data_IF_285040195494
#
_entry.id   IF_285040195494
#
_cell.length_a   1.000
_cell.length_b   1.000
_cell.length_c   1.000
_cell.angle_alpha   90.00
_cell.angle_beta   90.00
_cell.angle_gamma   90.00
#
_symmetry.space_group_name_H-M   'P 1'
#
loop_
_entity.id
_entity.type
_entity.pdbx_description
1 polymer ?
#
# COMPACT_ATOMS: atom_id res chain seq x y z
N UNK A 1 -22.92 -44.12 83.68
CA UNK A 1 -21.79 -43.01 83.40
C UNK A 1 -21.92 -42.69 81.69
N UNK A 2 -22.81 -41.34 81.66
CA UNK A 2 -23.11 -40.67 80.59
C UNK A 2 -22.57 -39.47 80.77
N UNK A 3 -21.78 -39.38 79.79
CA UNK A 3 -21.00 -37.74 79.42
C UNK A 3 -21.38 -36.94 78.97
N UNK A 4 -21.93 -35.85 78.70
CA UNK A 4 -22.41 -34.97 78.28
C UNK A 4 -21.79 -34.22 77.23
N UNK A 5 -21.36 -34.03 76.21
CA UNK A 5 -20.41 -33.28 75.40
C UNK A 5 -21.25 -31.91 74.73
N UNK A 6 -20.56 -31.19 76.07
CA UNK A 6 -21.42 -29.53 75.06
C UNK A 6 -20.72 -29.27 74.04
N UNK A 7 -21.49 -29.18 72.90
CA UNK A 7 -20.99 -28.49 71.78
C UNK A 7 -21.03 -26.87 71.92
N UNK A 8 -19.66 -26.71 71.54
CA UNK A 8 -19.58 -24.58 71.84
C UNK A 8 -19.93 -24.30 70.66
N UNK A 9 -21.18 -23.59 70.63
CA UNK A 9 -21.26 -22.81 69.22
C UNK A 9 -20.43 -21.19 69.24
N UNK A 10 -19.64 -21.65 67.88
CA UNK A 10 -18.66 -20.24 68.27
C UNK A 10 -19.43 -19.56 66.98
N UNK A 11 -20.35 -18.47 67.39
CA UNK A 11 -20.91 -17.29 67.06
C UNK A 11 -19.81 -16.52 65.91
N UNK A 12 -19.32 -16.57 64.63
CA UNK A 12 -18.63 -16.12 64.14
C UNK A 12 -18.85 -14.61 64.07
N UNK A 13 -18.11 -13.53 64.59
CA UNK A 13 -18.58 -12.69 64.86
C UNK A 13 -18.65 -11.90 63.55
N UNK A 14 -20.12 -11.07 63.65
CA UNK A 14 -20.43 -10.32 62.77
C UNK A 14 -18.79 -9.22 61.94
N UNK A 15 -18.70 -8.59 62.57
CA UNK A 15 -17.28 -7.85 62.46
C UNK A 15 -15.96 -8.17 61.67
N UNK A 16 -15.82 -9.81 61.29
CA UNK A 16 -14.75 -10.72 60.68
C UNK A 16 -15.60 -10.54 59.31
N UNK A 17 -16.96 -10.42 59.31
CA UNK A 17 -17.28 -10.36 58.64
C UNK A 17 -17.29 -9.21 56.83
N UNK A 18 -17.88 -8.07 57.88
CA UNK A 18 -17.67 -6.70 57.78
C UNK A 18 -16.35 -6.41 57.25
N UNK A 19 -15.32 -6.56 57.76
CA UNK A 19 -13.89 -6.29 57.70
C UNK A 19 -13.42 -7.17 56.06
N UNK A 20 -13.91 -8.20 56.42
CA UNK A 20 -13.54 -8.74 54.49
C UNK A 20 -14.28 -8.40 53.64
N UNK A 21 -15.35 -7.72 53.85
CA UNK A 21 -16.11 -7.32 53.14
C UNK A 21 -15.74 -6.07 52.33
N UNK A 22 -15.26 -5.13 53.55
CA UNK A 22 -14.88 -3.73 53.21
C UNK A 22 -13.35 -4.29 52.47
N UNK A 23 -12.13 -4.63 53.19
CA UNK A 23 -11.24 -4.97 52.11
C UNK A 23 -11.13 -5.56 50.90
N UNK A 24 -12.54 -6.45 50.40
CA UNK A 24 -12.45 -6.67 49.11
C UNK A 24 -13.02 -5.47 48.06
N UNK A 25 -14.09 -4.69 48.81
CA UNK A 25 -14.31 -3.35 47.62
C UNK A 25 -13.24 -2.21 47.81
N UNK A 26 -12.29 -2.03 48.83
CA UNK A 26 -11.15 -1.11 48.35
C UNK A 26 -10.04 -1.59 47.80
N UNK A 27 -9.87 -3.66 47.42
CA UNK A 27 -9.07 -3.77 46.17
C UNK A 27 -9.29 -3.76 44.99
N UNK A 28 -10.93 -3.95 44.80
CA UNK A 28 -11.67 -4.21 43.79
C UNK A 28 -11.77 -2.16 43.06
N UNK A 29 -11.48 -1.19 43.82
CA UNK A 29 -12.17 0.48 43.06
C UNK A 29 -10.20 0.32 42.94
N UNK A 30 -8.87 -0.33 43.56
CA UNK A 30 -8.17 0.07 42.88
C UNK A 30 -7.51 -1.02 42.06
N UNK A 31 -8.15 -2.29 41.53
CA UNK A 31 -7.74 -2.72 40.62
C UNK A 31 -8.44 -2.44 39.22
N UNK A 32 -9.72 -1.46 39.31
CA UNK A 32 -10.39 -0.60 37.92
C UNK A 32 -9.86 0.37 37.80
N UNK A 33 -9.12 1.46 39.41
CA UNK A 33 -8.14 2.39 38.63
C UNK A 33 -6.99 2.02 38.09
N UNK A 34 -6.40 0.80 38.06
CA UNK A 34 -5.30 0.32 37.79
C UNK A 34 -5.26 -0.44 36.14
N UNK A 35 -7.06 -0.70 35.88
CA UNK A 35 -7.11 -1.16 34.46
C UNK A 35 -7.81 0.29 33.86
N UNK A 36 -8.33 1.26 34.09
CA UNK A 36 -8.62 2.65 33.95
C UNK A 36 -7.55 3.41 33.02
N UNK A 37 -6.51 3.22 33.88
CA UNK A 37 -5.10 4.13 33.24
C UNK A 37 -4.16 3.05 32.49
N UNK A 38 -4.41 1.91 32.39
CA UNK A 38 -4.09 0.96 31.31
C UNK A 38 -4.58 1.28 29.95
N UNK A 39 -5.51 1.22 29.93
CA UNK A 39 -6.59 1.80 28.60
C UNK A 39 -6.94 3.20 28.66
N UNK A 40 -6.40 4.22 29.04
CA UNK A 40 -5.87 5.42 29.31
C UNK A 40 -4.49 5.86 28.37
N UNK A 41 -3.81 5.07 29.18
CA UNK A 41 -2.21 4.78 28.52
C UNK A 41 -2.30 4.33 27.07
N UNK A 42 -2.91 3.29 26.74
CA UNK A 42 -3.08 2.08 25.42
C UNK A 42 -3.63 3.61 24.63
N UNK A 43 -4.21 4.26 25.19
CA UNK A 43 -5.63 5.01 23.62
C UNK A 43 -5.07 6.05 23.42
N UNK A 44 -3.99 6.95 24.34
CA UNK A 44 -2.83 7.80 24.43
C UNK A 44 -2.01 7.53 23.43
N UNK A 45 -1.02 6.56 23.66
CA UNK A 45 -0.23 6.03 22.96
C UNK A 45 -0.53 5.68 21.55
N UNK A 46 -1.78 5.36 21.12
CA UNK A 46 -2.55 4.80 19.84
C UNK A 46 -2.81 6.26 18.79
N UNK A 47 -2.82 7.04 19.37
CA UNK A 47 -3.34 8.42 19.15
C UNK A 47 -2.16 8.62 18.64
N UNK A 48 -1.20 8.95 19.27
CA UNK A 48 0.07 9.45 18.71
C UNK A 48 0.63 8.62 17.68
N UNK A 49 0.78 7.40 17.56
CA UNK A 49 0.82 6.61 16.44
C UNK A 49 0.50 6.55 15.36
N UNK A 50 -0.87 7.01 15.09
CA UNK A 50 -1.94 7.57 14.54
C UNK A 50 -1.63 9.04 13.83
N UNK A 51 -1.06 9.82 14.75
CA UNK A 51 -0.90 10.95 14.05
C UNK A 51 1.21 10.64 13.53
N UNK A 52 1.60 10.20 13.37
CA UNK A 52 2.84 9.82 13.27
C UNK A 52 2.85 8.92 12.21
N UNK A 53 1.59 8.19 12.18
CA UNK A 53 1.84 7.31 10.34
C UNK A 53 1.00 8.35 9.38
N UNK A 54 -0.32 9.10 9.72
CA UNK A 54 -0.73 9.92 9.23
C UNK A 54 0.62 11.06 8.70
N UNK A 55 1.15 11.72 9.50
CA UNK A 55 2.47 12.55 8.71
C UNK A 55 3.58 11.88 8.10
N UNK A 56 3.87 10.40 8.18
CA UNK A 56 4.57 9.55 7.25
C UNK A 56 4.18 9.32 6.14
N UNK A 57 3.03 9.06 5.86
CA UNK A 57 2.01 8.92 4.81
C UNK A 57 2.00 10.53 3.99
N UNK A 58 2.04 11.62 4.94
CA UNK A 58 1.79 12.57 4.21
C UNK A 58 3.62 13.14 3.56
N UNK A 59 4.26 13.20 4.47
CA UNK A 59 6.00 13.52 3.79
C UNK A 59 6.07 12.47 2.64
N UNK A 60 5.76 11.28 2.95
CA UNK A 60 5.89 10.13 1.36
C UNK A 60 5.34 10.43 -0.05
N UNK A 61 3.88 10.94 0.80
CA UNK A 61 3.10 11.97 -0.80
C UNK A 61 3.87 12.96 -1.06
N UNK A 62 4.27 13.67 -0.48
CA UNK A 62 4.26 15.32 -0.99
C UNK A 62 6.38 15.17 -1.45
N UNK A 63 6.66 14.10 -1.19
CA UNK A 63 8.60 13.59 -2.16
C UNK A 63 7.96 13.35 -2.92
N UNK A 64 7.15 12.04 -2.99
CA UNK A 64 6.66 11.56 -4.72
C UNK A 64 6.07 12.55 -5.39
N UNK A 65 5.23 13.50 -4.91
CA UNK A 65 4.71 14.51 -5.81
C UNK A 65 5.70 15.16 -6.19
N UNK A 66 6.07 15.88 -5.64
CA UNK A 66 7.24 16.74 -6.12
C UNK A 66 8.14 16.08 -6.85
N UNK A 67 8.83 14.94 -6.87
CA UNK A 67 9.91 13.81 -7.51
C UNK A 67 9.32 13.74 -9.16
N UNK A 68 7.81 13.29 -8.98
CA UNK A 68 7.03 13.12 -10.13
C UNK A 68 7.12 14.11 -11.25
N UNK A 69 6.45 15.54 -10.18
CA UNK A 69 6.33 17.19 -11.06
C UNK A 69 8.12 17.40 -11.81
N UNK A 70 9.36 17.25 -11.38
CA UNK A 70 10.48 17.31 -11.48
C UNK A 70 10.74 16.92 -12.58
N UNK A 71 10.47 15.48 -12.25
CA UNK A 71 10.61 14.22 -13.91
C UNK A 71 9.79 14.72 -14.85
N UNK A 72 8.51 15.03 -14.78
CA UNK A 72 7.61 15.21 -16.10
C UNK A 72 8.38 16.58 -16.51
N UNK A 73 8.98 17.90 -15.68
CA UNK A 73 9.39 18.98 -16.75
C UNK A 73 10.53 19.01 -17.18
N UNK A 74 11.33 17.90 -16.85
CA UNK A 74 12.72 17.20 -17.58
C UNK A 74 12.17 16.59 -18.67
N UNK A 75 11.70 15.64 -18.52
CA UNK A 75 11.05 14.55 -19.54
C UNK A 75 10.37 15.99 -20.85
N UNK A 76 9.44 16.80 -20.53
CA UNK A 76 8.92 17.89 -21.40
C UNK A 76 10.46 18.94 -22.27
N UNK A 77 11.32 18.94 -21.02
CA UNK A 77 12.45 20.16 -21.58
C UNK A 77 13.28 19.10 -22.63
N UNK A 78 13.53 17.92 -22.16
CA UNK A 78 14.16 17.13 -22.89
C UNK A 78 13.49 16.73 -24.69
N UNK A 79 12.19 16.35 -24.57
CA UNK A 79 11.26 16.71 -25.57
C UNK A 79 11.53 17.81 -26.44
N UNK A 80 11.11 18.70 -25.90
CA UNK A 80 11.48 20.20 -26.59
C UNK A 80 12.50 20.56 -27.41
N UNK A 81 13.78 19.95 -26.58
CA UNK A 81 15.41 19.51 -27.21
C UNK A 81 15.56 18.75 -28.57
N UNK A 82 14.48 17.34 -28.13
CA UNK A 82 14.75 16.38 -29.32
C UNK A 82 13.95 17.30 -30.25
N UNK A 83 12.60 17.83 -30.05
CA UNK A 83 11.85 18.22 -31.25
C UNK A 83 12.57 19.32 -32.20
N UNK A 84 13.03 20.49 -31.12
CA UNK A 84 13.42 21.03 -31.77
C UNK A 84 14.73 20.65 -32.95
N UNK A 85 15.40 20.24 -32.21
CA UNK A 85 16.48 19.25 -32.75
C UNK A 85 16.24 18.58 -33.89
N UNK A 86 14.92 17.96 -34.05
CA UNK A 86 14.42 17.03 -34.84
C UNK A 86 13.94 18.30 -35.90
N UNK A 87 13.42 19.32 -36.20
CA UNK A 87 13.05 20.21 -37.02
C UNK A 87 14.11 20.79 -37.66
N UNK A 88 15.60 20.46 -37.13
CA UNK A 88 17.35 21.13 -37.59
C UNK A 88 17.73 19.65 -38.15
N UNK A 89 17.24 18.49 -37.78
CA UNK A 89 17.71 17.45 -38.10
C UNK A 89 17.27 16.44 -39.03
N UNK A 90 17.50 16.60 -40.47
CA UNK A 90 17.44 15.87 -41.44
C UNK A 90 17.14 14.21 -41.31
N UNK A 91 16.43 13.13 -42.04
CA UNK A 91 16.46 11.89 -41.64
C UNK A 91 17.64 10.98 -41.36
N UNK A 92 18.70 11.75 -41.21
CA UNK A 92 20.56 11.39 -41.01
C UNK A 92 19.91 10.75 -38.96
N UNK A 93 18.82 11.41 -38.84
CA UNK A 93 18.94 11.52 -36.71
C UNK A 93 18.06 10.36 -36.50
N UNK A 94 17.20 10.09 -37.73
CA UNK A 94 16.36 8.75 -37.52
C UNK A 94 17.30 8.12 -37.69
N UNK A 95 18.81 8.29 -38.03
CA UNK A 95 19.45 6.98 -38.32
C UNK A 95 20.66 6.93 -37.48
N UNK A 96 20.77 8.11 -36.22
CA UNK A 96 21.71 8.09 -35.04
C UNK A 96 20.90 7.48 -33.66
N UNK A 97 19.77 7.42 -33.57
CA UNK A 97 18.42 6.74 -32.65
C UNK A 97 18.85 5.76 -32.84
N UNK A 98 18.73 5.29 -34.43
CA UNK A 98 19.22 3.77 -35.04
C UNK A 98 20.35 3.45 -34.14
N UNK A 99 21.07 3.59 -32.92
CA UNK A 99 22.43 3.54 -32.45
C UNK A 99 23.51 2.51 -33.61
N UNK A 100 24.38 3.05 -34.37
CA UNK A 100 25.44 2.32 -34.83
C UNK A 100 26.18 1.58 -34.26
N UNK A 101 26.13 0.49 -33.38
CA UNK A 101 26.28 -0.34 -32.65
C UNK A 101 25.96 -1.07 -31.39
N UNK A 102 24.68 -1.64 -31.67
CA UNK A 102 24.12 -3.21 -31.15
C UNK A 102 24.69 -3.85 -31.82
N UNK A 103 25.50 -4.93 -30.98
CA UNK A 103 25.90 -5.87 -30.89
C UNK A 103 25.22 -7.23 -32.07
N UNK A 104 26.04 -7.93 -33.06
CA UNK A 104 25.65 -8.51 -34.26
C UNK A 104 24.27 -9.05 -33.60
N UNK A 105 24.56 -10.28 -32.39
CA UNK A 105 23.83 -10.76 -31.08
C UNK A 105 22.26 -9.62 -30.94
N UNK A 106 22.41 -8.54 -30.59
CA UNK A 106 21.20 -7.71 -30.04
C UNK A 106 20.07 -7.32 -31.42
N UNK A 107 20.78 -7.42 -32.80
CA UNK A 107 20.52 -7.33 -34.03
C UNK A 107 19.51 -8.59 -34.13
N UNK A 108 19.99 -9.10 -34.22
CA UNK A 108 19.71 -10.71 -34.41
C UNK A 108 18.09 -10.82 -33.37
N UNK A 109 18.73 -10.68 -31.93
CA UNK A 109 17.17 -10.25 -30.97
C UNK A 109 15.96 -9.80 -30.99
N UNK A 110 16.82 -8.72 -32.21
CA UNK A 110 15.95 -7.89 -32.23
C UNK A 110 14.80 -8.24 -33.83
N UNK A 111 15.23 -8.38 -34.70
CA UNK A 111 14.31 -9.42 -35.65
C UNK A 111 13.86 -10.57 -35.15
N UNK A 112 14.27 -11.45 -34.04
CA UNK A 112 12.91 -12.61 -33.00
C UNK A 112 12.07 -11.92 -32.30
N UNK A 113 12.19 -10.44 -31.99
CA UNK A 113 11.25 -9.51 -31.45
C UNK A 113 10.05 -8.83 -31.91
N UNK A 114 10.03 -9.02 -34.17
CA UNK A 114 9.12 -8.66 -34.42
C UNK A 114 7.61 -9.02 -34.38
N UNK A 115 7.06 -7.99 -33.77
CA UNK A 115 5.37 -8.21 -33.35
C UNK A 115 4.75 -8.93 -34.26
N UNK A 116 4.87 -8.17 -35.36
CA UNK A 116 4.47 -8.89 -36.92
C UNK A 116 4.76 -10.27 -37.26
N UNK A 117 5.59 -10.95 -37.20
CA UNK A 117 5.62 -12.15 -36.78
C UNK A 117 5.20 -13.42 -36.11
N UNK A 118 4.72 -12.75 -34.46
CA UNK A 118 3.70 -13.02 -33.80
C UNK A 118 2.81 -13.61 -34.48
N UNK A 119 2.53 -15.42 -34.67
CA UNK A 119 1.36 -15.75 -34.76
C UNK A 119 0.18 -15.27 -33.76
N UNK A 120 -0.60 -15.12 -33.93
CA UNK A 120 -2.12 -14.56 -32.88
C UNK A 120 -3.04 -15.92 -33.01
N UNK A 121 -3.38 -16.87 -32.21
CA UNK A 121 -4.60 -17.56 -32.67
C UNK A 121 -6.16 -17.42 -33.52
N UNK A 122 -6.08 -17.79 -34.31
CA UNK A 122 -7.22 -17.52 -35.33
C UNK A 122 -8.43 -17.25 -34.40
N UNK A 123 -8.51 -17.45 -33.56
CA UNK A 123 -10.24 -17.12 -32.66
C UNK A 123 -9.86 -16.80 -31.48
N UNK A 124 -8.78 -16.16 -31.21
CA UNK A 124 -8.31 -14.76 -30.28
C UNK A 124 -9.45 -13.64 -29.89
N UNK A 125 -10.40 -13.27 -29.70
CA UNK A 125 -11.43 -12.44 -29.39
C UNK A 125 -11.13 -11.25 -28.83
N UNK A 126 -9.82 -10.63 -28.23
CA UNK A 126 -9.34 -9.54 -27.47
C UNK A 126 -8.92 -8.69 -28.51
N UNK A 127 -9.35 -7.44 -27.98
CA UNK A 127 -8.38 -6.32 -29.36
C UNK A 127 -6.92 -7.00 -29.86
N UNK A 128 -7.64 -6.72 -31.16
CA UNK A 128 -5.82 -6.48 -32.29
C UNK A 128 -5.22 -5.54 -32.08
N UNK A 129 -4.01 -5.13 -31.70
CA UNK A 129 -2.98 -3.60 -31.97
C UNK A 129 -2.21 -4.13 -32.77
N UNK A 130 -2.47 -3.24 -33.83
CA UNK A 130 -1.41 -2.78 -34.48
C UNK A 130 -0.01 -2.49 -34.07
N UNK A 131 0.83 -2.68 -35.05
CA UNK A 131 2.30 -1.45 -34.31
C UNK A 131 2.01 0.13 -34.39
N UNK A 132 1.36 0.60 -35.32
CA UNK A 132 0.67 1.77 -35.45
C UNK A 132 -0.75 2.25 -34.91
N UNK A 133 -0.61 2.24 -33.87
CA UNK A 133 -1.85 2.79 -32.75
C UNK A 133 -2.56 3.78 -33.66
N UNK A 134 -4.10 3.46 -34.54
CA UNK A 134 -4.78 4.21 -34.95
C UNK A 134 -6.00 4.56 -33.67
N UNK A 135 -6.66 5.95 -34.18
CA UNK A 135 -7.66 6.41 -33.40
C UNK A 135 -8.89 5.35 -32.95
N UNK A 136 -9.15 4.96 -34.28
CA UNK A 136 -10.61 4.15 -34.03
C UNK A 136 -10.00 2.18 -33.06
N UNK A 137 -8.50 1.70 -33.13
CA UNK A 137 -8.05 0.54 -32.71
C UNK A 137 -8.01 1.43 -30.98
N UNK A 138 -8.06 2.57 -30.51
CA UNK A 138 -7.95 3.12 -29.36
C UNK A 138 -9.28 2.90 -28.86
N UNK A 139 -10.01 3.18 -29.21
CA UNK A 139 -11.69 3.32 -29.13
C UNK A 139 -12.04 1.88 -28.80
N UNK A 140 -11.81 0.70 -29.87
CA UNK A 140 -12.21 -0.84 -29.49
C UNK A 140 -11.31 -1.58 -28.15
N UNK A 141 -9.92 -0.79 -28.04
CA UNK A 141 -9.23 -1.16 -26.63
C UNK A 141 -10.19 -0.92 -25.84
N UNK A 142 -10.71 0.46 -25.79
CA UNK A 142 -11.64 0.85 -24.50
C UNK A 142 -12.92 0.23 -24.16
N UNK A 143 -13.11 -0.21 -25.21
CA UNK A 143 -14.33 -0.36 -25.63
C UNK A 143 -14.18 -2.09 -25.01
N UNK A 144 -13.57 -2.84 -25.11
CA UNK A 144 -13.01 -4.45 -24.78
C UNK A 144 -12.89 -4.11 -23.65
N UNK A 145 -11.97 -3.16 -22.98
CA UNK A 145 -11.63 -2.89 -21.17
C UNK A 145 -12.97 -2.60 -20.51
N UNK A 146 -13.72 -1.66 -21.56
CA UNK A 146 -14.75 -1.68 -19.76
C UNK A 146 -15.62 -3.14 -19.97
N UNK A 147 -15.60 -3.92 -20.92
CA UNK A 147 -16.74 -5.10 -21.42
C UNK A 147 -15.90 -6.29 -20.53
N UNK A 148 -15.18 -6.16 -19.57
CA UNK A 148 -13.76 -7.08 -18.60
C UNK A 148 -13.34 -8.25 -19.98
N UNK A 149 -13.42 -8.43 -20.99
CA UNK A 149 -12.66 -9.35 -22.24
C UNK A 149 -11.39 -8.74 -22.16
#
# INVERSE_FOLDING_TARGET
MTTWRYSRITKTNNTTSVITAVASIHNTHATFGNAATKIQGAFRNHQVRLRLKNEAAWKIHEKLEYSNEQTEAKLRDMFEKLLKASDILSPSVTKLLQKPGLPLEEKELLKLTNPDDIQVEVNYRGPHIESSIKRSTLVDLIEAFQKGE
#
